data_IF_057116844487
#
_entry.id   IF_057116844487
#
_cell.length_a   1.000
_cell.length_b   1.000
_cell.length_c   1.000
_cell.angle_alpha   90.00
_cell.angle_beta   90.00
_cell.angle_gamma   90.00
#
_symmetry.space_group_name_H-M   'P 1'
#
loop_
_entity.id
_entity.type
_entity.pdbx_description
1 polymer ?
#
# COMPACT_ATOMS: atom_id res chain seq x y z
N UNK A 1 13.48 -21.06 -7.05
CA UNK A 1 12.32 -20.75 -7.02
C UNK A 1 11.94 -19.67 -6.47
N UNK A 2 11.78 -18.67 -7.03
CA UNK A 2 11.22 -17.57 -6.66
C UNK A 2 9.89 -16.95 -5.44
N UNK A 3 10.38 -16.34 -3.96
CA UNK A 3 8.70 -15.80 -2.95
C UNK A 3 8.38 -14.73 -3.68
N UNK A 4 7.15 -15.11 -4.59
CA UNK A 4 6.30 -14.71 -4.67
C UNK A 4 5.21 -14.36 -4.23
N UNK A 5 3.80 -13.65 -4.74
CA UNK A 5 2.91 -13.37 -3.99
C UNK A 5 2.23 -12.33 -4.52
N UNK A 6 0.98 -12.15 -3.99
CA UNK A 6 -0.47 -10.63 -4.57
C UNK A 6 -0.37 -9.65 -3.43
N UNK A 7 -0.25 -8.27 -4.10
CA UNK A 7 -1.15 -7.29 -2.80
C UNK A 7 -2.22 -6.78 -4.08
N UNK A 8 -3.31 -7.12 -3.13
CA UNK A 8 -4.57 -6.38 -3.84
C UNK A 8 -4.87 -4.72 -3.12
N UNK A 9 -4.77 -4.03 -3.83
CA UNK A 9 -5.10 -2.23 -3.88
C UNK A 9 -6.35 -1.95 -4.22
N UNK A 10 -7.68 -1.69 -3.51
CA UNK A 10 -8.57 -0.83 -3.61
C UNK A 10 -8.74 0.48 -3.14
N UNK A 11 -9.16 1.68 -4.33
CA UNK A 11 -9.83 2.32 -3.81
C UNK A 11 -10.79 2.52 -3.44
N UNK A 12 -11.16 2.72 -2.52
CA UNK A 12 -12.64 2.45 -2.28
C UNK A 12 -13.31 4.29 -1.62
N UNK A 13 -12.17 4.89 -2.26
CA UNK A 13 -12.64 6.52 -2.04
C UNK A 13 -13.02 7.09 -3.49
N UNK A 14 -13.45 8.27 -3.31
CA UNK A 14 -13.92 9.49 -4.17
C UNK A 14 -12.75 9.72 -4.97
N UNK A 15 -11.73 10.03 -4.83
CA UNK A 15 -10.17 10.60 -4.75
C UNK A 15 -9.23 9.31 -5.85
N UNK A 16 -9.09 9.96 -6.95
CA UNK A 16 -8.08 8.84 -8.04
C UNK A 16 -6.58 9.01 -7.71
N UNK A 17 -6.13 7.83 -7.16
CA UNK A 17 -5.06 7.53 -6.56
C UNK A 17 -3.81 8.24 -8.02
N UNK A 18 -3.30 8.50 -7.80
CA UNK A 18 -1.98 8.92 -8.72
C UNK A 18 -0.50 8.83 -7.68
N UNK A 19 0.18 7.90 -8.91
CA UNK A 19 1.63 7.37 -8.33
C UNK A 19 2.60 8.35 -8.21
N UNK A 20 3.29 8.79 -7.14
CA UNK A 20 4.17 10.16 -7.11
C UNK A 20 5.30 8.80 -7.04
N UNK A 21 5.56 7.91 -6.55
CA UNK A 21 6.95 7.46 -6.22
C UNK A 21 6.88 6.08 -6.54
N UNK A 22 7.99 5.45 -6.77
CA UNK A 22 8.46 4.17 -6.87
C UNK A 22 9.65 3.79 -6.84
N UNK A 23 9.95 2.86 -5.67
CA UNK A 23 11.39 2.58 -5.85
C UNK A 23 11.06 0.82 -5.35
N UNK A 24 12.21 0.21 -6.33
CA UNK A 24 12.74 -1.35 -5.49
C UNK A 24 14.34 -2.04 -5.53
N UNK A 25 14.73 -2.56 -4.41
CA UNK A 25 16.07 -3.01 -4.61
C UNK A 25 15.74 -4.38 -4.52
N UNK A 26 16.12 -5.25 -4.88
CA UNK A 26 16.14 -6.79 -4.62
C UNK A 26 14.86 -7.14 -4.96
N UNK A 27 14.58 -6.88 -5.60
CA UNK A 27 12.61 -7.32 -6.48
C UNK A 27 12.80 -7.79 -8.11
N UNK A 28 12.19 -8.87 -8.07
CA UNK A 28 11.85 -9.16 -9.63
C UNK A 28 11.16 -8.76 -10.34
N UNK A 29 10.17 -8.49 -9.24
CA UNK A 29 8.80 -7.70 -9.45
C UNK A 29 8.31 -6.69 -8.53
N UNK A 30 8.62 -5.44 -9.06
CA UNK A 30 7.74 -4.43 -8.10
C UNK A 30 7.30 -3.46 -9.12
N UNK A 31 6.16 -3.35 -9.66
CA UNK A 31 5.46 -1.77 -10.99
C UNK A 31 4.19 -2.07 -10.46
N UNK A 32 3.84 -1.03 -10.11
CA UNK A 32 1.89 -0.14 -9.60
C UNK A 32 1.75 0.37 -10.85
N UNK A 33 0.07 0.66 -10.72
CA UNK A 33 -0.03 1.50 -11.85
C UNK A 33 0.02 3.09 -11.84
N UNK A 34 0.30 3.67 -12.57
CA UNK A 34 0.48 4.90 -12.35
C UNK A 34 -0.87 5.73 -11.93
N UNK A 35 -2.17 5.11 -11.86
CA UNK A 35 -3.50 5.80 -11.50
C UNK A 35 -4.13 4.33 -10.95
N UNK A 36 -4.97 4.64 -9.90
CA UNK A 36 -6.02 3.48 -9.74
C UNK A 36 -7.68 4.57 -9.16
N UNK A 37 -8.13 4.54 -10.50
CA UNK A 37 -9.58 5.39 -10.50
C UNK A 37 -10.43 5.01 -9.07
N UNK A 38 -11.07 6.13 -8.49
CA UNK A 38 -12.03 5.56 -7.37
C UNK A 38 -13.22 4.63 -7.42
N UNK A 39 -12.97 4.21 -6.67
CA UNK A 39 -14.19 2.73 -6.50
C UNK A 39 -13.33 1.65 -7.21
N UNK A 40 -12.33 1.48 -7.72
CA UNK A 40 -11.69 0.35 -8.23
C UNK A 40 -10.74 -0.63 -7.41
N UNK A 41 -10.23 -1.75 -7.96
CA UNK A 41 -9.12 -2.43 -7.56
C UNK A 41 -7.98 -2.86 -8.45
N UNK A 42 -7.24 -3.01 -7.90
CA UNK A 42 -6.00 -3.85 -8.75
C UNK A 42 -5.22 -4.28 -8.11
N UNK A 43 -4.65 -5.80 -8.65
CA UNK A 43 -4.16 -6.94 -7.98
C UNK A 43 -2.77 -6.93 -8.91
N UNK A 44 -1.58 -6.25 -7.92
CA UNK A 44 0.10 -6.53 -8.12
C UNK A 44 0.45 -7.90 -7.80
N UNK A 45 1.34 -8.22 -8.96
CA UNK A 45 2.18 -9.46 -8.53
C UNK A 45 3.26 -8.27 -7.60
N UNK A 46 3.86 -9.55 -7.10
CA UNK A 46 5.42 -9.50 -6.02
C UNK A 46 6.14 -10.16 -5.92
N UNK A 47 7.27 -10.27 -6.60
CA UNK A 47 8.27 -11.07 -6.60
C UNK A 47 9.71 -10.84 -6.12
N UNK A 48 10.49 -11.45 -5.02
CA UNK A 48 11.34 -11.01 -4.59
C UNK A 48 12.41 -11.72 -5.19
N UNK A 49 13.75 -11.13 -5.34
CA UNK A 49 15.15 -11.87 -6.00
C UNK A 49 15.96 -12.75 -5.34
N UNK A 50 15.54 -14.08 -4.91
CA UNK A 50 16.05 -14.91 -4.33
C UNK A 50 17.47 -15.42 -4.69
N UNK A 51 17.85 -14.58 -5.66
CA UNK A 51 19.01 -15.13 -6.11
C UNK A 51 20.46 -14.25 -5.73
N UNK A 52 19.95 -13.44 -5.25
CA UNK A 52 20.86 -12.05 -4.65
C UNK A 52 20.94 -12.44 -2.63
N UNK A 53 21.46 -10.71 -1.99
CA UNK A 53 20.97 -11.58 -0.78
C UNK A 53 19.60 -11.31 0.23
N UNK A 54 19.51 -12.92 0.50
CA UNK A 54 17.63 -13.05 0.60
C UNK A 54 17.33 -12.89 2.02
N UNK A 55 16.30 -11.42 2.04
CA UNK A 55 15.96 -10.62 3.20
C UNK A 55 16.82 -9.50 3.30
N UNK A 56 17.75 -9.05 2.78
CA UNK A 56 17.80 -7.56 2.06
C UNK A 56 16.77 -6.89 1.09
N UNK A 57 15.25 -7.30 0.48
CA UNK A 57 14.81 -7.10 -0.39
C UNK A 57 13.92 -6.06 0.32
N UNK A 58 13.62 -4.98 -0.55
CA UNK A 58 12.84 -3.64 -0.03
C UNK A 58 11.89 -3.40 -1.42
N UNK A 59 11.18 -2.68 -0.89
CA UNK A 59 10.13 -1.66 -2.11
C UNK A 59 9.29 -0.63 -1.47
N UNK A 60 9.00 0.34 -1.98
CA UNK A 60 8.25 1.30 -1.85
C UNK A 60 7.30 1.91 -2.63
N UNK A 61 6.42 2.41 -2.85
CA UNK A 61 5.32 3.17 -4.11
C UNK A 61 4.37 4.30 -2.80
N UNK A 62 4.01 4.78 -3.60
CA UNK A 62 3.61 6.35 -2.84
C UNK A 62 2.71 7.04 -4.13
N UNK A 63 1.38 6.79 -3.43
CA UNK A 63 0.08 7.57 -4.11
C UNK A 63 0.02 8.92 -3.36
N UNK A 64 -1.09 9.61 -3.82
CA UNK A 64 -1.45 10.79 -4.02
C UNK A 64 -3.48 10.90 -3.86
N UNK A 65 -4.01 11.27 -3.27
CA UNK A 65 -5.50 11.51 -3.65
C UNK A 65 -5.55 12.56 -4.28
N UNK A 66 -5.74 12.37 -5.49
CA UNK A 66 -6.31 13.78 -6.43
C UNK A 66 -7.56 14.25 -5.98
N UNK A 67 -7.63 15.90 -6.00
CA UNK A 67 -8.49 16.27 -5.48
C UNK A 67 -9.24 15.83 -4.09
N UNK A 68 -8.69 15.47 -2.98
CA UNK A 68 -8.48 16.01 -1.87
C UNK A 68 -8.20 17.37 -1.32
N UNK A 69 -9.08 17.83 -0.87
CA UNK A 69 -9.72 19.48 -0.10
C UNK A 69 -8.39 19.41 1.07
N UNK A 70 -7.41 18.73 1.09
CA UNK A 70 -6.21 18.81 1.98
C UNK A 70 -4.98 19.39 1.34
N UNK A 71 -5.05 19.03 -0.04
CA UNK A 71 -3.91 19.74 -1.18
C UNK A 71 -3.08 18.80 -1.14
N UNK A 72 -2.49 18.31 0.53
CA UNK A 72 -1.46 16.83 0.44
C UNK A 72 -2.29 15.54 1.19
N UNK A 73 -2.55 14.91 0.69
CA UNK A 73 -3.16 13.79 0.99
C UNK A 73 -2.44 12.66 0.17
N UNK A 74 -1.58 11.60 0.97
CA UNK A 74 -0.22 10.93 0.45
C UNK A 74 -0.33 10.06 1.59
N UNK A 75 -0.36 8.20 0.69
CA UNK A 75 0.01 7.40 1.54
C UNK A 75 1.17 6.50 0.79
N UNK A 76 1.84 5.75 1.44
CA UNK A 76 2.36 4.85 1.10
C UNK A 76 2.40 3.36 0.98
N UNK A 77 3.09 2.65 0.38
CA UNK A 77 2.91 1.40 0.81
C UNK A 77 4.90 0.84 0.74
N UNK A 78 4.78 -0.27 1.64
CA UNK A 78 5.68 -0.81 1.50
C UNK A 78 6.64 -1.99 1.91
N UNK A 79 7.71 -2.42 1.47
CA UNK A 79 7.92 -3.80 1.80
C UNK A 79 9.35 -4.11 2.29
N UNK A 80 9.74 -4.57 3.01
CA UNK A 80 10.95 -4.95 3.96
C UNK A 80 10.70 -5.95 4.56
N UNK A 81 12.11 -6.94 4.93
CA UNK A 81 11.91 -8.74 5.10
C UNK A 81 10.77 -8.86 5.19
N UNK A 82 10.35 -8.72 3.97
CA UNK A 82 9.21 -9.81 3.70
C UNK A 82 7.93 -9.87 4.47
N UNK A 83 7.60 -8.23 4.77
CA UNK A 83 6.54 -7.76 5.31
C UNK A 83 5.72 -6.35 5.24
N UNK A 84 4.96 -6.76 4.38
CA UNK A 84 4.38 -4.98 4.12
C UNK A 84 3.86 -4.25 4.91
N UNK A 85 4.00 -2.46 5.01
CA UNK A 85 3.61 -1.69 5.77
C UNK A 85 2.77 -0.53 4.78
N UNK A 86 1.79 -0.47 5.37
CA UNK A 86 0.92 0.99 5.05
C UNK A 86 1.41 2.10 5.93
N UNK A 87 1.85 3.09 5.27
CA UNK A 87 1.69 4.33 6.19
C UNK A 87 1.23 5.38 5.53
N UNK A 88 0.89 6.76 6.67
CA UNK A 88 -0.06 7.79 6.64
C UNK A 88 0.30 9.18 7.04
N UNK A 89 1.36 9.83 6.21
CA UNK A 89 1.86 10.74 6.80
C UNK A 89 1.30 11.97 6.86
N UNK A 90 0.02 12.25 6.25
CA UNK A 90 -0.42 13.56 5.95
C UNK A 90 -2.04 13.30 6.82
N UNK A 91 -2.47 12.35 6.96
CA UNK A 91 -4.10 12.36 7.53
C UNK A 91 -4.01 11.33 8.31
N UNK A 92 -4.86 11.53 9.55
CA UNK A 92 -5.21 9.94 10.61
C UNK A 92 -6.25 9.32 9.69
N UNK A 93 -6.56 8.25 10.13
CA UNK A 93 -6.77 6.67 9.55
C UNK A 93 -7.50 6.52 10.64
N UNK A 94 -8.37 5.87 10.98
CA UNK A 94 -9.29 4.83 11.24
C UNK A 94 -9.26 3.47 11.25
N UNK A 95 -9.38 2.52 12.21
CA UNK A 95 -9.98 0.90 11.61
C UNK A 95 -10.78 0.71 12.82
N UNK A 96 -12.25 0.09 12.39
CA UNK A 96 -13.52 0.30 13.31
C UNK A 96 -13.36 1.42 13.51
N UNK A 97 -13.69 1.28 14.87
CA UNK A 97 -14.10 2.41 16.47
C UNK A 97 -12.92 3.00 16.59
N UNK A 98 -11.49 2.68 16.46
CA UNK A 98 -10.31 3.06 16.84
C UNK A 98 -9.78 4.15 15.65
N UNK A 99 -9.13 5.24 16.25
CA UNK A 99 -8.26 6.29 15.42
C UNK A 99 -6.62 6.45 15.92
N UNK A 100 -5.93 6.49 14.54
CA UNK A 100 -4.70 6.33 14.62
C UNK A 100 -4.26 7.72 13.80
N UNK A 101 -3.25 8.32 14.67
CA UNK A 101 -2.71 9.38 14.86
C UNK A 101 -1.71 9.12 13.45
N UNK A 102 -1.89 11.05 12.50
CA UNK A 102 -1.12 11.13 11.40
C UNK A 102 0.29 10.54 11.64
N UNK A 103 0.95 10.11 10.54
CA UNK A 103 1.90 8.88 10.26
C UNK A 103 2.48 7.84 11.18
N UNK A 104 1.04 7.03 11.26
CA UNK A 104 0.92 5.33 11.93
C UNK A 104 1.52 4.66 11.26
N UNK A 105 2.05 3.69 10.62
CA UNK A 105 2.42 2.44 10.28
C UNK A 105 1.77 1.67 10.45
N UNK A 106 1.21 0.49 9.57
CA UNK A 106 0.10 -0.76 9.40
C UNK A 106 1.00 -1.22 9.56
N UNK A 107 1.71 -2.76 9.87
CA UNK A 107 2.07 -3.95 9.44
C UNK A 107 0.91 -4.54 8.61
N UNK A 108 1.18 -5.04 7.71
CA UNK A 108 0.09 -6.13 6.71
C UNK A 108 0.28 -7.14 6.19
N UNK A 109 1.77 -7.94 6.88
CA UNK A 109 2.16 -9.07 6.89
C UNK A 109 2.58 -9.65 5.08
N UNK A 110 2.98 -10.60 5.42
CA UNK A 110 2.91 -11.38 3.50
C UNK A 110 3.01 -12.59 3.82
N UNK A 111 2.19 -12.99 2.72
CA UNK A 111 1.86 -14.46 1.93
C UNK A 111 2.32 -14.75 0.51
N UNK A 112 3.11 -16.01 0.64
CA UNK A 112 3.89 -16.31 -0.58
C UNK A 112 2.58 -17.03 -1.29
N UNK A 113 2.67 -16.99 -2.25
CA UNK A 113 1.65 -17.37 -3.35
C UNK A 113 0.14 -17.34 -2.80
N UNK A 114 0.12 -16.47 -2.23
CA UNK A 114 -1.16 -15.67 -1.21
C UNK A 114 -1.48 -14.28 -1.59
N UNK A 115 -2.28 -13.65 -0.80
CA UNK A 115 -2.47 -12.04 -1.50
C UNK A 115 -3.05 -11.39 -0.24
N UNK A 116 -2.21 -10.32 0.23
CA UNK A 116 -2.53 -9.45 1.05
C UNK A 116 -3.38 -8.38 0.79
N UNK A 117 -4.08 -7.86 1.87
CA UNK A 117 -5.28 -6.77 1.12
C UNK A 117 -5.09 -5.22 1.73
N UNK A 118 -4.91 -4.44 0.96
CA UNK A 118 -5.18 -2.58 0.90
C UNK A 118 -6.04 -2.37 0.52
N UNK A 119 -7.31 -1.66 1.62
CA UNK A 119 -8.58 -1.12 1.13
C UNK A 119 -8.05 0.39 2.21
N UNK A 120 -8.07 1.38 1.23
CA UNK A 120 -8.67 2.66 1.86
C UNK A 120 -9.61 3.74 1.36
N UNK A 121 -10.70 3.74 2.21
CA UNK A 121 -12.02 4.00 2.43
C UNK A 121 -11.99 5.37 3.11
N UNK A 122 -13.52 5.93 2.90
CA UNK A 122 -14.04 7.36 3.54
C UNK A 122 -13.87 8.28 2.81
N UNK A 123 -13.80 9.38 3.40
CA UNK A 123 -13.90 10.86 2.86
C UNK A 123 -12.54 11.90 3.92
N UNK A 124 -11.96 12.15 3.37
CA UNK A 124 -10.61 13.12 4.33
C UNK A 124 -12.02 14.44 5.02
N UNK A 125 -11.65 14.71 5.93
CA UNK A 125 -10.21 13.79 6.87
C UNK A 125 -10.92 12.65 7.78
N UNK A 126 -12.36 12.13 7.39
CA UNK A 126 -12.84 10.58 8.10
C UNK A 126 -12.39 9.16 6.94
N UNK A 127 -10.87 9.05 7.27
CA UNK A 127 -10.52 8.48 6.29
C UNK A 127 -10.24 6.98 6.76
N UNK A 128 -10.40 5.77 6.50
CA UNK A 128 -10.33 4.30 7.02
C UNK A 128 -9.46 3.59 6.17
N UNK A 129 -8.89 2.39 7.18
CA UNK A 129 -7.91 2.04 6.18
C UNK A 129 -8.70 0.16 6.73
N UNK A 130 -8.42 -0.46 5.73
CA UNK A 130 -9.12 -2.17 6.16
C UNK A 130 -8.18 -2.87 5.04
N UNK A 131 -7.71 -4.23 5.97
CA UNK A 131 -6.80 -4.96 5.75
C UNK A 131 -7.18 -6.80 5.86
N UNK A 132 -6.65 -7.70 5.24
CA UNK A 132 -7.00 -8.95 5.51
C UNK A 132 -6.13 -9.45 6.84
N UNK A 133 -5.47 -8.71 7.08
CA UNK A 133 -5.00 -9.11 8.30
C UNK A 133 -5.32 -7.90 9.31
N UNK A 134 -6.02 -9.11 10.24
CA UNK A 134 -6.74 -8.88 11.82
C UNK A 134 -5.00 -9.27 13.03
#
# INVERSE_FOLDING_TARGET
MGQGGFLLLYNATQYQWRKTYQHSYQMNNWDFPDTIAPFNGVRIYVEFDESSHPGDDGGDVKYELVGCPAGKAVFWIAIGFRNFYARFPEFAIKRGNQEYPIGTEFGLGWRHDGETVYILTGDYPNMQFLTNVV
#
